data_IF_421100169657
#
_entry.id   IF_421100169657
#
_cell.length_a   1.000
_cell.length_b   1.000
_cell.length_c   1.000
_cell.angle_alpha   90.00
_cell.angle_beta   90.00
_cell.angle_gamma   90.00
#
_symmetry.space_group_name_H-M   'P 1'
#
loop_
_entity.id
_entity.type
_entity.pdbx_description
1 polymer ?
#
# COMPACT_ATOMS: atom_id res chain seq x y z
N UNK A 1 32.12 -5.08 32.54
CA UNK A 1 31.50 -5.30 31.34
C UNK A 1 32.10 -3.67 30.49
N UNK A 2 32.44 -3.22 29.97
CA UNK A 2 32.29 -1.58 29.11
C UNK A 2 30.87 -1.66 28.49
N UNK A 3 30.53 -0.19 28.43
CA UNK A 3 29.35 -0.07 27.93
C UNK A 3 29.15 -0.61 26.65
N UNK A 4 30.35 -0.69 25.68
CA UNK A 4 30.30 -1.30 24.33
C UNK A 4 30.13 -2.85 23.70
N UNK A 5 30.39 -3.83 24.96
CA UNK A 5 30.47 -5.03 24.74
C UNK A 5 28.79 -5.23 25.38
N UNK A 6 28.18 -4.57 26.40
CA UNK A 6 26.85 -4.37 26.44
C UNK A 6 25.52 -4.26 25.82
N UNK A 7 26.02 -2.77 24.92
CA UNK A 7 25.81 -2.44 23.66
C UNK A 7 25.34 -3.39 22.66
N UNK A 8 26.64 -3.78 22.00
CA UNK A 8 26.59 -4.97 21.11
C UNK A 8 25.93 -6.07 21.81
N UNK A 9 26.07 -6.84 22.72
CA UNK A 9 24.97 -7.99 23.06
C UNK A 9 23.77 -7.28 23.18
N UNK A 10 23.10 -6.38 23.36
CA UNK A 10 21.84 -5.65 23.45
C UNK A 10 21.45 -5.53 21.31
N UNK A 11 22.29 -5.15 20.90
CA UNK A 11 21.83 -5.29 19.22
C UNK A 11 21.71 -6.67 18.98
N UNK A 12 23.25 -7.61 18.94
CA UNK A 12 22.47 -8.97 18.42
C UNK A 12 21.54 -9.65 19.34
N UNK A 13 21.42 -9.46 20.33
CA UNK A 13 19.36 -9.66 21.18
C UNK A 13 18.15 -9.39 19.95
N UNK A 14 18.46 -7.90 19.75
CA UNK A 14 17.74 -7.01 18.87
C UNK A 14 17.62 -7.46 16.95
N UNK A 15 18.71 -8.39 16.74
CA UNK A 15 19.04 -8.75 15.60
C UNK A 15 17.46 -9.45 14.90
N UNK A 16 17.26 -10.69 15.21
CA UNK A 16 15.48 -11.62 15.00
C UNK A 16 14.69 -10.52 14.63
N UNK A 17 14.32 -9.58 15.46
CA UNK A 17 13.40 -8.59 15.58
C UNK A 17 13.69 -7.65 13.92
N UNK A 18 14.55 -7.43 14.14
CA UNK A 18 15.29 -6.30 12.76
C UNK A 18 15.40 -6.75 11.42
N UNK A 19 15.68 -8.49 11.60
CA UNK A 19 15.77 -9.15 10.37
C UNK A 19 13.92 -9.80 10.15
N UNK A 20 13.20 -9.48 10.93
CA UNK A 20 11.82 -10.05 10.65
C UNK A 20 11.19 -8.73 10.15
N UNK A 21 11.27 -7.31 10.24
CA UNK A 21 11.00 -6.28 9.49
C UNK A 21 11.90 -6.14 8.17
N UNK A 22 13.21 -6.36 8.15
CA UNK A 22 13.76 -6.68 6.68
C UNK A 22 13.10 -7.83 5.91
N UNK A 23 12.79 -8.44 6.40
CA UNK A 23 12.17 -9.41 5.71
C UNK A 23 10.42 -9.65 5.34
N UNK A 24 9.96 -8.80 6.19
CA UNK A 24 8.64 -7.89 5.37
C UNK A 24 8.85 -6.74 4.94
N UNK A 25 10.14 -5.99 4.67
CA UNK A 25 10.29 -4.98 3.77
C UNK A 25 10.88 -5.36 2.14
N UNK A 26 11.28 -6.83 2.30
CA UNK A 26 12.17 -7.46 1.17
C UNK A 26 10.96 -7.88 0.24
N UNK A 27 9.34 -7.84 0.79
CA UNK A 27 8.73 -8.72 0.22
C UNK A 27 7.53 -7.49 -0.57
N UNK A 28 7.11 -6.70 0.25
CA UNK A 28 6.46 -4.84 -0.11
C UNK A 28 7.11 -4.58 -0.77
N UNK A 29 7.79 -4.38 -1.59
CA UNK A 29 8.11 -3.47 -2.90
C UNK A 29 7.48 -2.11 -3.69
N UNK A 30 6.05 -2.53 -3.38
CA UNK A 30 5.19 -1.50 -3.75
C UNK A 30 4.38 -0.90 -2.72
N UNK A 31 4.35 0.28 -2.83
CA UNK A 31 3.36 1.15 -1.68
C UNK A 31 3.38 0.66 0.24
N UNK A 32 4.44 1.30 0.73
CA UNK A 32 4.53 2.04 1.70
C UNK A 32 5.75 2.54 2.68
N UNK A 33 5.20 4.15 2.78
CA UNK A 33 5.32 4.08 4.36
C UNK A 33 4.69 3.22 5.12
N UNK A 34 5.44 2.26 5.44
CA UNK A 34 5.35 1.35 6.47
C UNK A 34 5.07 2.00 7.54
N UNK A 35 3.77 2.27 7.96
CA UNK A 35 3.45 3.18 9.15
C UNK A 35 4.76 3.29 10.43
N UNK A 36 5.73 4.35 9.81
CA UNK A 36 6.29 4.46 10.59
C UNK A 36 5.92 5.04 12.12
N UNK A 37 5.04 4.40 12.64
CA UNK A 37 4.61 4.70 14.36
C UNK A 37 5.54 5.23 14.67
N UNK A 38 7.05 6.35 15.32
CA UNK A 38 8.10 6.58 15.29
C UNK A 38 8.87 5.97 15.65
N UNK A 39 10.35 6.05 15.51
CA UNK A 39 11.34 5.17 15.56
C UNK A 39 11.00 4.28 17.18
N UNK A 40 10.57 4.89 18.28
CA UNK A 40 10.36 4.03 19.66
C UNK A 40 9.14 2.75 19.03
N UNK A 41 8.40 3.32 18.66
CA UNK A 41 7.52 1.73 18.43
C UNK A 41 8.07 0.37 17.23
N UNK A 42 8.66 1.05 16.50
CA UNK A 42 9.13 0.39 15.38
C UNK A 42 10.27 -0.63 16.35
N UNK A 43 11.03 0.07 16.95
CA UNK A 43 11.84 -0.66 17.77
C UNK A 43 11.08 -1.11 18.82
N UNK A 44 10.10 -0.71 19.54
CA UNK A 44 9.11 -1.50 20.77
C UNK A 44 8.53 -3.19 20.22
N UNK A 45 8.34 -3.10 18.59
CA UNK A 45 7.75 -4.03 17.80
C UNK A 45 9.11 -5.17 17.66
N UNK A 46 9.96 -4.29 17.48
CA UNK A 46 11.17 -4.62 16.89
C UNK A 46 11.83 -5.80 18.21
N UNK A 47 11.89 -5.63 19.50
CA UNK A 47 12.13 -6.45 20.57
C UNK A 47 11.05 -7.46 21.09
N UNK A 48 9.65 -6.78 20.80
CA UNK A 48 8.64 -7.98 20.71
C UNK A 48 9.23 -9.01 20.09
N UNK A 49 8.69 -8.64 18.95
CA UNK A 49 9.44 -10.24 17.84
C UNK A 49 10.42 -10.86 18.25
N UNK A 50 11.67 -9.91 18.43
CA UNK A 50 13.01 -10.87 19.16
C UNK A 50 13.07 -11.50 19.75
N UNK A 51 12.15 -10.93 21.38
CA UNK A 51 12.10 -11.76 22.58
C UNK A 51 11.43 -12.85 22.36
N UNK A 52 10.20 -12.84 21.44
CA UNK A 52 9.04 -14.43 21.38
C UNK A 52 9.95 -15.17 20.38
N UNK A 53 10.71 -15.07 19.12
CA UNK A 53 11.66 -15.84 18.91
C UNK A 53 13.00 -16.36 19.33
N UNK A 54 13.30 -15.63 20.72
CA UNK A 54 14.15 -16.10 21.40
C UNK A 54 13.49 -17.05 22.60
N UNK A 55 12.34 -16.78 23.03
CA UNK A 55 11.77 -17.11 23.79
C UNK A 55 10.81 -19.07 23.17
N UNK A 56 10.79 -18.71 21.62
CA UNK A 56 10.11 -20.15 20.86
C UNK A 56 11.57 -21.16 20.89
N UNK A 57 12.86 -20.26 20.23
CA UNK A 57 13.84 -20.93 19.85
C UNK A 57 14.45 -21.74 21.07
N UNK A 58 14.63 -20.87 22.39
CA UNK A 58 14.56 -21.70 23.41
C UNK A 58 14.18 -22.51 23.77
N UNK A 59 13.24 -22.62 24.04
CA UNK A 59 11.91 -23.45 24.29
C UNK A 59 12.12 -24.66 23.77
N UNK A 60 12.24 -24.65 22.37
CA UNK A 60 12.09 -25.64 21.35
C UNK A 60 13.53 -26.20 21.57
N UNK A 61 14.26 -25.46 21.87
CA UNK A 61 16.05 -26.27 21.91
C UNK A 61 16.37 -26.81 23.51
N UNK A 62 15.54 -26.42 24.22
CA UNK A 62 15.59 -26.55 25.74
C UNK A 62 14.89 -27.81 25.50
N UNK A 63 13.84 -28.45 25.12
CA UNK A 63 12.83 -29.87 25.15
C UNK A 63 14.16 -30.98 23.90
N UNK A 64 15.40 -30.39 23.92
CA UNK A 64 16.67 -31.50 23.33
C UNK A 64 17.40 -31.40 24.35
N UNK A 65 17.21 -30.61 25.11
CA UNK A 65 18.57 -30.57 26.11
C UNK A 65 19.81 -29.20 26.26
N UNK A 66 19.34 -28.62 25.49
CA UNK A 66 19.69 -27.25 25.37
C UNK A 66 19.98 -26.39 26.63
N UNK A 67 21.17 -25.86 27.26
CA UNK A 67 20.77 -25.07 28.55
C UNK A 67 21.72 -23.51 27.84
N UNK A 68 20.64 -22.74 28.05
CA UNK A 68 21.25 -21.40 27.28
C UNK A 68 22.23 -20.33 29.20
N UNK A 69 22.62 -20.96 29.38
CA UNK A 69 23.02 -20.92 30.77
C UNK A 69 24.48 -21.33 30.99
N UNK A 70 24.69 -22.38 30.32
CA UNK A 70 25.51 -23.15 29.73
C UNK A 70 26.64 -22.44 29.01
N UNK A 71 26.04 -21.41 28.13
CA UNK A 71 26.88 -20.46 26.92
C UNK A 71 26.78 -19.19 27.32
N UNK A 72 26.18 -18.56 28.32
CA UNK A 72 26.35 -17.47 29.00
C UNK A 72 26.99 -17.18 30.07
N UNK A 73 27.38 -18.16 30.55
CA UNK A 73 28.46 -17.70 32.00
C UNK A 73 29.79 -18.42 31.49
N UNK A 74 30.24 -18.77 30.10
CA UNK A 74 31.22 -18.30 30.00
C UNK A 74 31.99 -16.87 29.25
N UNK A 75 30.75 -16.06 28.94
CA UNK A 75 30.92 -14.78 28.52
C UNK A 75 31.23 -13.84 29.75
N UNK A 76 30.41 -14.44 30.51
CA UNK A 76 30.58 -12.95 31.98
C UNK A 76 32.43 -13.25 32.00
N UNK A 77 32.78 -14.43 32.28
CA UNK A 77 34.16 -14.74 32.66
C UNK A 77 35.57 -14.38 31.80
N UNK A 78 35.18 -13.87 30.13
CA UNK A 78 35.86 -13.79 29.32
C UNK A 78 37.03 -12.37 29.77
N UNK A 79 36.83 -11.62 30.31
CA UNK A 79 37.87 -10.36 30.26
C UNK A 79 39.06 -10.87 31.28
N UNK A 80 39.19 -12.24 31.58
CA UNK A 80 40.02 -12.48 32.72
C UNK A 80 40.65 -13.94 32.13
N UNK A 81 40.88 -14.12 31.45
CA UNK A 81 41.20 -15.55 30.55
C UNK A 81 42.44 -15.75 29.65
N UNK A 82 43.38 -16.51 30.27
CA UNK A 82 44.68 -16.63 29.37
C UNK A 82 44.66 -16.67 27.48
N UNK A 83 45.65 -16.62 26.84
CA UNK A 83 45.18 -16.77 25.23
C UNK A 83 45.27 -18.15 24.89
N UNK A 84 45.79 -19.25 25.66
CA UNK A 84 45.62 -20.69 25.33
C UNK A 84 44.18 -21.25 25.48
N UNK A 85 43.68 -21.39 26.89
CA UNK A 85 42.29 -21.13 26.90
C UNK A 85 41.37 -20.24 26.45
N UNK A 86 41.54 -19.22 25.52
CA UNK A 86 40.82 -18.61 24.72
C UNK A 86 40.54 -19.50 23.13
N UNK A 87 41.06 -20.38 22.94
CA UNK A 87 41.29 -20.92 21.83
C UNK A 87 40.02 -22.47 21.74
N UNK A 88 39.96 -22.95 23.31
CA UNK A 88 39.32 -24.16 23.47
C UNK A 88 37.84 -24.10 24.01
N UNK A 89 38.05 -22.26 24.40
CA UNK A 89 36.54 -21.75 25.00
C UNK A 89 36.08 -20.95 23.60
N UNK A 90 36.35 -20.64 22.88
CA UNK A 90 35.72 -20.19 21.78
C UNK A 90 35.50 -21.30 20.59
N UNK A 91 36.10 -21.83 20.56
CA UNK A 91 35.20 -23.39 19.80
C UNK A 91 33.94 -23.97 20.34
N UNK A 92 34.29 -24.51 22.16
CA UNK A 92 33.18 -24.72 22.79
C UNK A 92 31.83 -23.86 23.27
N UNK A 93 32.16 -22.76 23.50
CA UNK A 93 31.18 -22.00 23.95
C UNK A 93 30.94 -21.13 23.13
N UNK A 94 31.64 -20.24 22.12
CA UNK A 94 31.72 -18.96 21.42
C UNK A 94 30.87 -19.43 20.03
N UNK A 95 31.23 -20.70 19.57
CA UNK A 95 30.88 -20.86 18.15
C UNK A 95 29.46 -21.61 18.31
N UNK A 96 29.04 -22.21 19.48
CA UNK A 96 27.30 -22.54 19.99
C UNK A 96 26.48 -21.23 19.82
N UNK A 97 27.16 -20.56 20.19
CA UNK A 97 26.59 -18.78 20.85
C UNK A 97 26.31 -18.36 19.01
N UNK A 98 27.23 -17.95 19.00
CA UNK A 98 27.44 -17.44 17.39
C UNK A 98 26.32 -17.59 16.24
N UNK A 99 26.06 -19.38 16.97
CA UNK A 99 24.98 -20.17 15.64
C UNK A 99 23.74 -19.90 16.09
N UNK A 100 23.60 -20.04 17.47
CA UNK A 100 22.60 -19.52 18.21
C UNK A 100 21.88 -18.01 17.17
N UNK A 101 22.38 -16.76 17.57
CA UNK A 101 22.46 -15.80 17.29
C UNK A 101 22.10 -15.81 15.85
N UNK A 102 23.08 -16.35 14.92
CA UNK A 102 22.77 -16.24 13.07
C UNK A 102 21.68 -17.03 12.97
N UNK A 103 21.21 -18.30 13.75
CA UNK A 103 20.03 -19.50 13.19
C UNK A 103 18.83 -18.26 13.50
N UNK A 104 18.46 -17.66 15.12
CA UNK A 104 17.33 -17.01 15.58
C UNK A 104 17.28 -15.44 14.70
N UNK A 105 18.22 -14.95 13.94
CA UNK A 105 18.18 -13.67 12.64
C UNK A 105 17.91 -14.29 11.59
N UNK A 106 18.16 -15.58 11.40
CA UNK A 106 18.02 -16.18 9.83
C UNK A 106 16.06 -16.64 9.77
N UNK A 107 15.67 -17.32 11.56
CA UNK A 107 14.33 -17.68 11.52
C UNK A 107 13.51 -16.10 11.80
N UNK A 108 14.17 -15.15 12.48
CA UNK A 108 13.08 -13.50 12.23
C UNK A 108 13.09 -13.19 10.80
N UNK A 109 14.13 -13.19 9.52
CA UNK A 109 14.38 -12.77 8.45
C UNK A 109 12.93 -13.86 7.72
N UNK A 110 13.02 -15.38 7.75
CA UNK A 110 12.26 -16.28 7.11
C UNK A 110 10.30 -15.52 7.71
N UNK A 111 10.10 -15.46 9.32
CA UNK A 111 9.17 -15.28 9.71
C UNK A 111 8.45 -14.10 9.22
N UNK A 112 9.46 -12.86 8.29
CA UNK A 112 9.15 -11.77 8.19
C UNK A 112 8.52 -11.63 7.13
N UNK A 113 9.32 -12.95 6.16
CA UNK A 113 8.83 -13.31 4.80
C UNK A 113 8.05 -13.67 4.96
N UNK A 114 7.51 -14.64 5.28
CA UNK A 114 6.17 -15.72 5.78
C UNK A 114 4.58 -14.40 5.91
N UNK A 115 5.13 -13.52 7.04
CA UNK A 115 4.03 -12.67 7.36
C UNK A 115 3.77 -12.04 5.85
N UNK A 116 4.95 -11.64 5.15
CA UNK A 116 4.45 -10.57 4.14
C UNK A 116 3.93 -11.13 3.11
N UNK A 117 4.20 -12.29 2.93
CA UNK A 117 3.68 -13.41 1.72
C UNK A 117 2.20 -13.74 2.23
N UNK A 118 1.70 -13.75 3.14
CA UNK A 118 0.68 -13.97 4.22
C UNK A 118 -0.59 -12.87 4.17
N UNK A 119 0.32 -11.42 4.20
CA UNK A 119 -0.22 -9.98 4.02
C UNK A 119 -0.67 -10.08 2.32
N UNK A 120 0.56 -10.37 1.15
CA UNK A 120 -0.18 -9.88 0.05
C UNK A 120 -0.75 -10.93 -0.67
N UNK A 121 -0.80 -12.47 -0.44
CA UNK A 121 -1.03 -13.87 -1.06
C UNK A 121 -2.10 -14.82 0.09
N UNK A 122 -2.17 -13.96 1.23
CA UNK A 122 -2.92 -15.20 2.15
C UNK A 122 -3.97 -13.90 3.08
N UNK A 123 -4.36 -14.82 4.26
CA UNK A 123 -5.35 -14.27 5.01
C UNK A 123 -5.06 -13.33 6.25
N UNK A 124 -3.98 -13.16 5.88
CA UNK A 124 -3.65 -11.78 6.95
C UNK A 124 -3.86 -10.40 6.18
N UNK A 125 -4.31 -10.50 4.72
CA UNK A 125 -5.11 -9.29 3.95
C UNK A 125 -5.49 -8.27 4.98
N UNK A 126 -6.05 -9.04 5.64
CA UNK A 126 -7.59 -7.77 6.64
C UNK A 126 -6.50 -6.98 7.58
N UNK A 127 -5.40 -7.21 7.92
CA UNK A 127 -4.35 -6.16 9.25
C UNK A 127 -4.08 -5.11 8.26
N UNK A 128 -4.19 -4.96 6.87
CA UNK A 128 -3.75 -4.08 6.14
C UNK A 128 -4.60 -3.13 6.05
N UNK A 129 -4.41 -1.86 6.51
CA UNK A 129 -5.13 -0.72 6.40
C UNK A 129 -5.87 0.00 4.89
N UNK A 130 -4.84 -0.66 3.75
CA UNK A 130 -5.56 -0.35 2.77
C UNK A 130 -5.28 -1.61 1.62
N UNK A 131 -6.67 -2.22 1.81
CA UNK A 131 -6.69 -3.74 1.53
C UNK A 131 -6.56 -3.58 -0.14
N UNK A 132 -7.02 -2.72 -0.77
CA UNK A 132 -7.70 -2.78 -2.08
C UNK A 132 -6.73 -2.57 -2.76
N UNK A 133 -5.43 -2.34 -2.19
CA UNK A 133 -3.91 -2.10 -3.07
C UNK A 133 -3.47 -3.01 -3.65
N UNK A 134 -3.53 -4.01 -2.30
CA UNK A 134 -3.18 -5.64 -2.63
C UNK A 134 -3.67 -6.38 -3.88
N UNK A 135 -5.01 -5.90 -3.44
CA UNK A 135 -5.99 -6.51 -4.57
C UNK A 135 -6.00 -6.03 -6.14
N UNK A 136 -5.20 -4.75 -6.39
CA UNK A 136 -4.61 -4.06 -7.06
C UNK A 136 -3.53 -4.84 -7.71
N UNK A 137 -2.99 -5.19 -6.80
CA UNK A 137 -1.57 -5.69 -7.05
C UNK A 137 -1.80 -7.32 -7.92
N UNK A 138 -2.01 -7.86 -6.65
CA UNK A 138 -2.84 -8.99 -7.20
C UNK A 138 -3.43 -9.42 -8.31
N UNK A 139 -4.27 -8.75 -8.37
CA UNK A 139 -4.98 -8.60 -10.32
C UNK A 139 -4.11 -8.38 -11.30
N UNK A 140 -3.00 -7.57 -11.27
CA UNK A 140 -2.03 -7.15 -12.19
C UNK A 140 -1.06 -8.34 -12.44
N UNK A 141 -0.67 -8.81 -11.03
CA UNK A 141 -0.12 -10.00 -11.43
C UNK A 141 -0.72 -11.35 -12.21
N UNK A 142 -1.58 -11.73 -11.84
CA UNK A 142 -2.57 -12.81 -12.31
C UNK A 142 -3.62 -12.34 -13.91
N UNK A 143 -4.29 -11.20 -13.75
CA UNK A 143 -5.36 -11.46 -14.74
C UNK A 143 -4.22 -10.39 -15.51
N UNK A 144 -3.46 -9.10 -15.90
CA UNK A 144 -2.81 -8.65 -16.32
C UNK A 144 -3.59 -7.26 -16.32
N UNK A 145 -2.91 -6.20 -17.02
CA UNK A 145 -2.34 -4.73 -17.21
C UNK A 145 -4.00 -4.19 -16.96
N UNK A 146 -3.32 -3.23 -15.49
CA UNK A 146 -4.34 -2.26 -15.02
C UNK A 146 -4.13 -1.10 -15.64
N UNK A 147 -5.47 -0.64 -16.28
CA UNK A 147 -5.39 0.63 -17.08
C UNK A 147 -5.87 1.68 -15.75
N UNK A 148 -4.81 2.78 -15.61
CA UNK A 148 -5.31 4.13 -14.72
C UNK A 148 -6.12 5.24 -15.58
N UNK A 149 -7.13 5.45 -15.08
CA UNK A 149 -7.77 6.95 -15.18
C UNK A 149 -7.12 7.93 -14.41
N UNK A 150 -6.69 9.25 -14.22
CA UNK A 150 -6.16 9.93 -13.95
C UNK A 150 -6.80 11.40 -14.45
N UNK A 151 -8.10 12.00 -13.07
CA UNK A 151 -8.34 13.13 -13.12
C UNK A 151 -7.35 14.19 -12.38
N UNK A 152 -6.91 15.34 -13.51
CA UNK A 152 -6.09 16.55 -12.39
C UNK A 152 -6.60 17.31 -12.37
N UNK A 153 -6.13 17.87 -11.39
CA UNK A 153 -6.25 19.70 -11.07
C UNK A 153 -6.93 20.92 -12.16
N UNK A 154 -5.93 20.50 -13.53
CA UNK A 154 -5.79 21.18 -14.31
C UNK A 154 -7.00 21.48 -14.86
N UNK A 155 -7.67 22.16 -14.82
CA UNK A 155 -9.33 23.36 -15.38
C UNK A 155 -8.56 24.52 -16.87
N UNK A 156 -9.35 23.94 -17.62
CA UNK A 156 -9.11 25.03 -18.66
C UNK A 156 -10.53 24.98 -19.59
N UNK A 157 -11.43 26.16 -19.26
CA UNK A 157 -13.00 26.25 -20.37
C UNK A 157 -13.88 24.99 -19.93
N UNK A 158 -14.00 25.11 -18.97
CA UNK A 158 -14.84 23.70 -18.06
C UNK A 158 -14.92 22.50 -18.45
N UNK A 159 -13.37 22.07 -18.81
CA UNK A 159 -13.21 21.29 -19.74
C UNK A 159 -11.85 20.68 -18.25
N UNK A 160 -11.68 19.32 -18.05
CA UNK A 160 -10.38 19.22 -16.80
C UNK A 160 -9.50 17.78 -17.29
N UNK A 161 -8.58 17.90 -17.62
CA UNK A 161 -7.26 17.28 -18.28
C UNK A 161 -7.09 16.03 -17.51
N UNK A 162 -7.43 14.76 -18.43
CA UNK A 162 -7.10 13.52 -18.43
C UNK A 162 -6.08 12.80 -18.53
N UNK A 163 -5.85 11.68 -18.11
CA UNK A 163 -4.49 10.85 -18.54
C UNK A 163 -5.05 9.36 -18.58
N UNK A 164 -5.55 8.68 -19.25
CA UNK A 164 -4.87 7.08 -19.53
C UNK A 164 -3.84 6.16 -20.27
N UNK A 165 -3.60 5.49 -19.21
CA UNK A 165 -2.26 4.63 -19.18
C UNK A 165 -2.02 3.44 -18.45
N UNK A 166 -1.10 2.75 -18.85
CA UNK A 166 -1.04 1.61 -18.04
C UNK A 166 -0.28 1.37 -16.77
N UNK A 167 -0.78 1.18 -15.58
CA UNK A 167 -0.15 1.55 -14.50
C UNK A 167 1.26 0.30 -14.28
N UNK A 168 2.33 1.46 -14.35
CA UNK A 168 3.78 1.22 -14.06
C UNK A 168 3.85 0.94 -12.44
N UNK A 169 3.68 2.25 -11.83
CA UNK A 169 4.33 2.18 -10.50
C UNK A 169 3.20 3.29 -10.24
N UNK A 170 3.02 3.17 -8.62
CA UNK A 170 2.43 4.65 -7.75
C UNK A 170 2.75 4.47 -6.06
N UNK A 171 2.76 5.53 -5.43
CA UNK A 171 2.94 5.23 -4.54
C UNK A 171 2.13 6.00 -3.47
N UNK A 172 1.63 5.69 -2.19
CA UNK A 172 0.80 6.38 -1.93
C UNK A 172 1.08 6.34 -0.31
N UNK A 173 0.95 7.35 0.37
CA UNK A 173 1.28 8.00 1.56
C UNK A 173 0.27 7.19 2.82
N UNK A 174 0.72 7.12 4.45
CA UNK A 174 0.02 6.68 5.00
C UNK A 174 -1.68 6.34 5.13
N UNK A 175 -2.03 7.81 5.48
CA UNK A 175 -3.15 8.58 4.86
C UNK A 175 -4.12 7.63 3.68
N UNK A 176 -3.45 7.10 2.91
CA UNK A 176 -4.07 6.68 1.95
C UNK A 176 -4.20 7.71 0.22
N UNK A 177 -3.48 8.49 0.64
CA UNK A 177 -3.31 9.88 -0.64
C UNK A 177 -2.26 9.23 -1.29
N UNK A 178 -2.69 9.40 -2.46
CA UNK A 178 -1.05 8.67 -3.43
C UNK A 178 -0.41 9.96 -3.76
N UNK A 179 0.91 9.50 -3.47
CA UNK A 179 2.28 10.61 -3.88
C UNK A 179 2.51 10.84 -5.49
N UNK A 180 2.51 9.89 -5.79
CA UNK A 180 2.76 9.85 -7.37
C UNK A 180 2.27 8.75 -8.38
N UNK A 181 1.75 9.01 -9.56
CA UNK A 181 1.69 7.85 -10.37
C UNK A 181 2.30 7.40 -11.47
N UNK A 182 3.29 6.74 -12.00
CA UNK A 182 4.11 6.39 -13.16
C UNK A 182 2.91 5.89 -14.22
N UNK A 183 2.41 6.29 -15.35
CA UNK A 183 2.08 5.50 -16.15
C UNK A 183 2.55 4.85 -17.40
N UNK A 184 2.51 4.01 -18.41
CA UNK A 184 3.12 3.92 -19.60
C UNK A 184 1.38 3.81 -20.36
N UNK A 185 2.00 3.47 -21.76
CA UNK A 185 1.61 4.02 -22.83
C UNK A 185 0.39 4.80 -22.56
N UNK A 186 0.51 5.88 -22.33
CA UNK A 186 -0.51 7.20 -21.96
C UNK A 186 -1.42 7.99 -23.13
N UNK A 187 -1.92 7.97 -22.78
CA UNK A 187 -2.88 9.02 -23.77
C UNK A 187 -3.44 9.99 -22.57
N UNK A 188 -3.55 11.75 -23.70
CA UNK A 188 -4.28 12.65 -23.00
C UNK A 188 -5.44 12.75 -23.52
N UNK A 189 -6.63 13.13 -22.60
CA UNK A 189 -7.35 13.44 -23.21
C UNK A 189 -8.14 14.54 -22.30
N UNK A 190 -9.32 15.67 -22.79
CA UNK A 190 -10.09 16.48 -21.77
C UNK A 190 -11.63 15.76 -21.45
N UNK A 191 -12.22 15.73 -20.28
CA UNK A 191 -13.39 15.50 -20.26
C UNK A 191 -14.23 17.16 -20.14
N UNK A 192 -14.90 17.09 -20.80
CA UNK A 192 -15.61 18.19 -20.64
C UNK A 192 -17.11 18.05 -19.80
N UNK A 193 -17.23 19.07 -18.59
CA UNK A 193 -18.59 19.22 -17.57
C UNK A 193 -19.40 20.03 -18.63
N UNK A 194 -19.38 20.69 -19.42
CA UNK A 194 -20.49 21.58 -19.78
C UNK A 194 -21.75 21.36 -20.21
N UNK A 195 -21.54 19.42 -20.72
CA UNK A 195 -22.47 18.99 -22.03
C UNK A 195 -22.93 17.47 -20.89
N UNK A 196 -24.07 18.19 -20.32
CA UNK A 196 -25.16 17.09 -19.65
C UNK A 196 -25.57 15.66 -20.29
N UNK A 197 -25.46 15.60 -21.68
CA UNK A 197 -25.61 14.45 -22.69
C UNK A 197 -24.46 13.59 -23.50
N UNK A 198 -23.27 14.05 -22.94
CA UNK A 198 -21.90 13.42 -23.49
C UNK A 198 -22.16 12.46 -22.89
N UNK A 199 -22.47 11.12 -22.93
CA UNK A 199 -22.12 9.76 -22.29
C UNK A 199 -20.26 9.80 -22.13
N UNK A 200 -19.69 9.25 -20.89
CA UNK A 200 -18.19 8.97 -20.14
C UNK A 200 -17.60 8.54 -21.24
N UNK A 201 -18.45 7.44 -22.13
CA UNK A 201 -17.75 6.80 -23.00
C UNK A 201 -17.65 7.97 -24.84
N UNK A 202 -18.24 8.83 -24.65
CA UNK A 202 -17.69 10.08 -25.91
C UNK A 202 -16.68 10.72 -25.44
N UNK A 203 -15.96 10.26 -24.74
CA UNK A 203 -14.80 11.57 -24.46
C UNK A 203 -14.25 12.38 -26.09
N UNK A 204 -14.12 13.64 -26.20
CA UNK A 204 -13.37 13.94 -26.57
C UNK A 204 -11.77 13.70 -27.28
N UNK A 205 -11.32 12.61 -27.87
CA UNK A 205 -9.95 12.23 -28.45
C UNK A 205 -9.54 13.62 -29.19
N UNK A 206 -8.86 14.35 -28.86
CA UNK A 206 -8.50 15.63 -29.18
C UNK A 206 -7.92 15.58 -30.73
N UNK A 207 -7.84 14.12 -30.61
CA UNK A 207 -6.58 13.73 -31.69
C UNK A 207 -7.81 13.12 -33.04
N UNK A 208 -8.75 13.20 -33.62
CA UNK A 208 -9.69 12.29 -34.54
C UNK A 208 -9.02 13.12 -35.73
N UNK A 209 -8.35 13.87 -35.89
CA UNK A 209 -8.36 14.61 -37.23
C UNK A 209 -6.57 14.53 -38.11
N UNK A 210 -5.57 13.68 -37.65
CA UNK A 210 -4.61 14.03 -38.39
C UNK A 210 -3.75 12.30 -38.21
N UNK A 211 -3.12 11.44 -39.32
CA UNK A 211 -2.30 10.38 -39.11
C UNK A 211 -0.91 10.57 -38.16
N UNK A 212 -0.47 11.83 -37.54
CA UNK A 212 0.62 11.89 -37.34
C UNK A 212 1.22 11.79 -36.12
N UNK A 213 2.00 10.70 -35.51
CA UNK A 213 2.71 10.30 -34.71
C UNK A 213 1.58 10.60 -32.89
N UNK A 214 0.44 9.35 -32.71
CA UNK A 214 0.74 9.03 -31.60
C UNK A 214 1.70 9.46 -31.00
N UNK A 215 1.63 10.93 -29.92
CA UNK A 215 2.82 10.89 -28.92
C UNK A 215 2.10 10.12 -27.78
N UNK A 216 2.31 8.90 -27.70
CA UNK A 216 1.83 8.22 -26.65
C UNK A 216 3.29 8.35 -25.63
N UNK A 217 3.09 9.49 -24.30
CA UNK A 217 4.31 9.05 -23.68
C UNK A 217 4.44 7.70 -23.11
N UNK A 218 5.64 7.24 -23.38
CA UNK A 218 6.13 5.50 -23.02
C UNK A 218 5.89 5.87 -21.36
N UNK A 219 6.87 6.73 -20.83
CA UNK A 219 6.25 7.21 -19.51
C UNK A 219 5.40 8.76 -18.69
N UNK A 220 4.61 8.31 -17.96
CA UNK A 220 4.03 9.39 -17.21
C UNK A 220 4.41 9.71 -15.90
N UNK A 221 5.05 10.87 -15.69
CA UNK A 221 4.83 10.33 -13.97
C UNK A 221 4.24 11.58 -13.64
N UNK A 222 2.62 11.35 -12.65
CA UNK A 222 2.12 12.21 -12.36
C UNK A 222 2.16 12.22 -11.03
N UNK A 223 2.31 14.01 -9.99
CA UNK A 223 2.58 14.16 -8.70
C UNK A 223 1.29 14.19 -8.39
N UNK A 224 0.96 13.65 -6.97
CA UNK A 224 -0.32 13.48 -6.23
C UNK A 224 -0.82 14.52 -5.77
N UNK A 225 -0.30 16.11 -5.89
CA UNK A 225 -0.88 17.46 -5.42
C UNK A 225 -1.69 17.85 -7.07
N UNK A 226 -1.33 17.08 -7.81
CA UNK A 226 -2.11 16.95 -9.42
C UNK A 226 -3.00 16.74 -9.51
N UNK A 227 -3.55 15.48 -8.79
CA UNK A 227 -4.71 14.66 -9.22
C UNK A 227 -5.48 14.76 -7.96
N UNK A 228 -6.92 15.25 -9.02
CA UNK A 228 -8.17 15.47 -8.57
C UNK A 228 -9.08 14.02 -8.11
N UNK A 229 -8.87 12.99 -8.66
CA UNK A 229 -8.93 11.77 -8.35
C UNK A 229 -8.52 11.29 -9.71
N UNK A 230 -8.51 9.25 -9.50
CA UNK A 230 -7.96 8.43 -9.69
C UNK A 230 -8.72 7.04 -9.88
N UNK A 231 -9.26 6.55 -10.93
CA UNK A 231 -9.76 5.23 -11.16
C UNK A 231 -8.33 4.08 -11.63
N UNK A 232 -8.88 2.73 -10.97
CA UNK A 232 -8.11 2.25 -11.23
C UNK A 232 -9.13 0.69 -11.86
N UNK A 233 -8.73 0.38 -13.43
CA UNK A 233 -9.76 -0.14 -13.71
C UNK A 233 -8.64 -1.44 -14.63
N UNK A 234 -8.99 -2.71 -13.63
CA UNK A 234 -8.29 -3.93 -13.42
C UNK A 234 -9.02 -4.89 -14.45
N UNK A 235 -9.77 -4.59 -15.58
CA UNK A 235 -10.31 -4.76 -16.80
C UNK A 235 -9.17 -5.10 -18.04
N UNK A 236 -8.81 -6.42 -18.05
CA UNK A 236 -7.37 -6.31 -19.23
C UNK A 236 -8.32 -6.53 -20.54
N UNK A 237 -9.66 -6.32 -20.80
CA UNK A 237 -10.23 -5.66 -21.72
C UNK A 237 -10.77 -4.65 -21.59
N UNK A 238 -10.96 -3.28 -22.32
CA UNK A 238 -11.40 -2.35 -22.64
C UNK A 238 -13.47 -2.76 -22.58
N UNK A 239 -13.86 -1.97 -21.14
CA UNK A 239 -15.08 -2.45 -21.25
C UNK A 239 -15.78 -3.00 -22.21
N UNK A 240 -15.83 -4.68 -22.36
CA UNK A 240 -16.76 -5.18 -23.25
C UNK A 240 -18.30 -4.83 -22.95
N UNK A 241 -18.54 -3.55 -23.58
CA UNK A 241 -20.03 -3.49 -23.94
C UNK A 241 -20.68 -4.78 -23.67
N UNK A 242 -21.12 -5.22 -23.11
CA UNK A 242 -21.83 -6.69 -23.16
C UNK A 242 -23.65 -5.94 -23.87
N UNK A 243 -24.04 -6.58 -24.92
CA UNK A 243 -25.30 -5.99 -24.79
C UNK A 243 -26.06 -5.75 -23.45
N UNK A 244 -26.18 -6.58 -23.06
CA UNK A 244 -26.89 -6.93 -21.21
C UNK A 244 -25.91 -5.45 -20.12
N UNK A 245 -25.17 -5.44 -20.20
CA UNK A 245 -24.54 -4.52 -19.46
C UNK A 245 -25.03 -3.21 -19.77
N UNK A 246 -25.03 -2.75 -21.21
CA UNK A 246 -25.30 -1.66 -21.68
C UNK A 246 -27.06 -1.73 -21.63
N UNK A 247 -27.83 -2.34 -21.79
CA UNK A 247 -29.29 -2.48 -21.58
C UNK A 247 -29.66 -2.23 -19.61
N UNK A 248 -28.87 -2.92 -18.98
CA UNK A 248 -29.17 -2.80 -17.63
C UNK A 248 -28.42 -1.33 -16.76
N UNK A 249 -27.47 -1.03 -17.93
CA UNK A 249 -26.96 1.05 -17.55
C UNK A 249 -28.31 1.68 -17.81
N UNK A 250 -28.62 1.54 -18.90
CA UNK A 250 -29.96 2.14 -19.92
C UNK A 250 -31.01 2.65 -18.57
N UNK A 251 -31.10 0.98 -18.13
CA UNK A 251 -32.69 0.81 -17.64
C UNK A 251 -32.31 1.51 -15.94
N UNK A 252 -31.30 1.20 -15.27
CA UNK A 252 -30.73 2.50 -14.47
C UNK A 252 -30.62 4.11 -14.53
N UNK A 253 -30.42 4.18 -15.64
CA UNK A 253 -30.11 5.79 -15.73
C UNK A 253 -31.50 6.79 -16.16
N UNK A 254 -32.69 5.50 -17.00
CA UNK A 254 -34.04 5.92 -16.80
C UNK A 254 -34.50 5.90 -15.68
N UNK A 255 -34.38 4.76 -14.70
CA UNK A 255 -34.84 5.00 -13.30
C UNK A 255 -35.03 6.18 -12.66
N UNK A 256 -33.22 6.58 -12.75
CA UNK A 256 -32.79 7.67 -11.76
C UNK A 256 -32.81 8.83 -12.55
N UNK A 257 -33.01 9.18 -13.62
CA UNK A 257 -33.79 10.36 -14.32
C UNK A 257 -35.46 10.52 -13.98
N UNK A 258 -36.62 9.47 -14.10
CA UNK A 258 -37.58 9.42 -13.32
C UNK A 258 -37.57 9.77 -12.01
N UNK A 259 -36.93 9.12 -11.10
CA UNK A 259 -36.74 9.62 -9.78
C UNK A 259 -36.70 10.98 -9.43
N UNK A 260 -35.47 10.95 -10.38
CA UNK A 260 -35.50 12.94 -10.03
C UNK A 260 -36.13 13.68 -10.64
N UNK A 261 -37.06 13.62 -11.67
CA UNK A 261 -38.07 14.01 -12.00
C UNK A 261 -39.13 14.14 -11.51
N UNK A 262 -39.43 13.28 -10.55
CA UNK A 262 -40.43 12.79 -9.55
C UNK A 262 -39.82 14.03 -8.16
N UNK A 263 -38.75 14.03 -8.32
CA UNK A 263 -38.44 14.68 -6.79
C UNK A 263 -38.88 16.43 -7.15
N UNK A 264 -37.97 16.79 -8.18
CA UNK A 264 -38.51 18.05 -8.80
C UNK A 264 -39.67 18.65 -8.62
N UNK A 265 -40.62 18.26 -9.03
CA UNK A 265 -42.16 18.00 -9.16
C UNK A 265 -43.00 18.37 -8.04
N UNK A 266 -42.18 17.91 -6.94
CA UNK A 266 -42.54 18.08 -5.58
C UNK A 266 -42.50 19.00 -4.63
N UNK A 267 -41.38 19.80 -5.44
CA UNK A 267 -41.62 21.39 -5.01
C UNK A 267 -42.36 22.59 -5.65
N UNK A 268 -43.74 23.01 -5.52
CA UNK A 268 -44.24 23.57 -5.85
C UNK A 268 -44.21 24.70 -4.70
N UNK A 269 -43.51 25.93 -4.94
CA UNK A 269 -43.83 27.35 -3.86
C UNK A 269 -45.34 27.44 -3.39
N UNK A 270 -45.42 27.79 -1.94
CA UNK A 270 -46.38 27.88 -1.32
C UNK A 270 -46.84 29.06 -1.93
N UNK A 271 -48.25 29.25 -2.06
CA UNK A 271 -48.88 30.73 -2.88
C UNK A 271 -48.70 31.59 -1.68
N UNK A 272 -47.64 32.69 -2.11
CA UNK A 272 -48.20 33.61 -1.43
C UNK A 272 -49.35 34.49 -1.69
N UNK A 273 -49.92 34.44 -0.09
CA UNK A 273 -51.30 35.50 -0.34
C UNK A 273 -51.04 37.05 -0.02
N UNK A 274 -51.03 37.57 -0.95
CA UNK A 274 -50.73 38.74 -1.44
C UNK A 274 -52.03 39.85 -0.48
N UNK A 275 -51.35 40.00 0.95
CA UNK A 275 -52.48 41.11 1.39
C UNK A 275 -52.06 42.54 0.70
N UNK A 276 -53.35 42.81 0.55
CA UNK A 276 -52.95 44.63 -0.10
C UNK A 276 -53.25 45.20 1.59
N UNK A 277 -52.59 46.38 1.78
CA UNK A 277 -52.02 46.77 3.03
C UNK A 277 -53.38 48.56 2.49
N UNK A 278 -54.12 48.63 3.88
CA UNK A 278 -55.00 49.44 3.85
C UNK A 278 -54.29 51.01 4.17
N UNK A 279 -54.92 51.94 3.26
CA UNK A 279 -54.06 53.30 3.71
C UNK A 279 -54.48 53.69 4.91
N UNK A 280 -53.67 54.84 5.63
CA UNK A 280 -53.54 55.33 6.62
C UNK A 280 -54.47 56.67 6.51
N UNK A 281 -55.23 57.24 7.32
CA UNK A 281 -56.32 58.47 7.93
C UNK A 281 -55.30 59.31 8.70
#
# INVERSE_FOLDING_TARGET
MTAIWTTAAIVALLLPGIFFFIGVASYERVSREVIRSGAVSELALAMLFSIGIHVVLLSTLSAFGFRLSAFIAPLAQYADISHVELVDRVTSKLLPTALYLIASTLCGGALGVLVAVGIVSGPLRGLVKHKWVYDLIDRDRRRGITTVYVMTTTQEDNKVLMYRGRLHEFFMLEGGKISYVILKDCARYYMNFADVDLPTGQQLDIFRGTPAQRRVWDYLMIDGGNIANILFDPSAQTIKATEEGTKALRAAVKARREASEKAGNTVSPPSSTTTKPEPPT
#
